data_IF_709134108223
#
_entry.id   IF_709134108223
#
_cell.length_a   1.000
_cell.length_b   1.000
_cell.length_c   1.000
_cell.angle_alpha   90.00
_cell.angle_beta   90.00
_cell.angle_gamma   90.00
#
_symmetry.space_group_name_H-M   'P 1'
#
loop_
_entity.id
_entity.type
_entity.pdbx_description
1 polymer ?
#
# COMPACT_ATOMS: atom_id res chain seq x y z
N UNK A 1 49.33 -38.08 -0.04
CA UNK A 1 49.02 -38.48 -0.92
C UNK A 1 47.97 -38.49 -2.18
N UNK A 2 48.95 -37.33 -2.96
CA UNK A 2 48.93 -37.17 -4.55
C UNK A 2 48.97 -38.26 -5.69
N UNK A 3 47.48 -37.30 -6.11
CA UNK A 3 47.84 -38.02 -7.87
C UNK A 3 46.92 -36.82 -8.60
N UNK A 4 48.29 -36.00 -9.36
CA UNK A 4 47.84 -35.13 -10.66
C UNK A 4 47.65 -36.18 -11.59
N UNK A 5 46.71 -35.60 -12.96
CA UNK A 5 46.92 -35.99 -14.61
C UNK A 5 45.39 -35.25 -15.02
N UNK A 6 45.85 -34.87 -15.57
CA UNK A 6 46.18 -34.23 -17.22
C UNK A 6 45.43 -34.08 -18.34
N UNK A 7 45.55 -32.25 -18.49
CA UNK A 7 45.18 -31.86 -19.85
C UNK A 7 45.13 -32.95 -21.01
N UNK A 8 43.42 -32.59 -21.90
CA UNK A 8 44.09 -32.79 -23.34
C UNK A 8 43.07 -31.70 -24.60
N UNK A 9 43.76 -31.00 -24.99
CA UNK A 9 42.83 -30.54 -26.27
C UNK A 9 42.76 -31.22 -27.22
N UNK A 10 41.73 -30.44 -28.32
CA UNK A 10 41.21 -30.73 -30.12
C UNK A 10 39.92 -31.13 -29.85
N UNK A 11 39.27 -30.32 -31.10
CA UNK A 11 39.63 -29.67 -32.12
C UNK A 11 38.38 -29.30 -32.80
N UNK A 12 38.34 -27.91 -33.57
CA UNK A 12 37.04 -27.74 -34.22
C UNK A 12 36.71 -28.04 -35.49
N UNK A 13 35.65 -28.79 -35.82
CA UNK A 13 34.53 -28.83 -36.96
C UNK A 13 33.79 -27.72 -37.37
N UNK A 14 34.39 -26.91 -38.73
CA UNK A 14 32.59 -26.44 -39.27
C UNK A 14 31.94 -27.66 -39.83
N UNK A 15 30.48 -27.07 -40.24
CA UNK A 15 29.88 -28.23 -40.86
C UNK A 15 28.94 -27.08 -41.52
N UNK A 16 29.54 -26.40 -42.81
CA UNK A 16 28.54 -25.62 -43.69
C UNK A 16 27.21 -26.67 -43.76
N UNK A 17 25.94 -26.44 -44.02
CA UNK A 17 24.92 -26.94 -44.79
C UNK A 17 23.68 -26.01 -44.61
N UNK A 18 23.30 -25.57 -45.68
CA UNK A 18 21.80 -25.00 -46.73
C UNK A 18 20.93 -24.49 -45.77
N UNK A 19 20.35 -23.52 -46.56
CA UNK A 19 19.12 -22.53 -46.71
C UNK A 19 18.13 -23.70 -46.98
N UNK A 20 17.41 -23.34 -46.17
CA UNK A 20 15.65 -23.46 -47.02
C UNK A 20 14.82 -22.53 -46.30
N UNK A 21 14.28 -22.04 -47.73
CA UNK A 21 13.37 -20.54 -47.38
C UNK A 21 11.91 -21.16 -46.94
N UNK A 22 11.34 -20.60 -45.89
CA UNK A 22 10.06 -20.23 -45.22
C UNK A 22 10.11 -19.01 -44.42
N UNK A 23 9.05 -18.25 -45.01
CA UNK A 23 9.06 -16.59 -44.28
C UNK A 23 8.56 -16.65 -43.42
N UNK A 24 9.29 -16.78 -41.93
CA UNK A 24 8.95 -16.24 -40.88
C UNK A 24 9.37 -14.62 -40.63
N UNK A 25 8.49 -13.95 -40.14
CA UNK A 25 9.23 -12.55 -39.70
C UNK A 25 9.97 -12.99 -38.64
N UNK A 26 11.32 -13.24 -38.36
CA UNK A 26 12.10 -13.14 -37.12
C UNK A 26 12.75 -11.59 -37.33
N UNK A 27 11.78 -11.15 -36.00
CA UNK A 27 12.24 -9.69 -35.09
C UNK A 27 13.70 -10.39 -34.52
N UNK A 28 14.58 -9.65 -35.43
CA UNK A 28 16.34 -10.12 -34.77
C UNK A 28 16.11 -9.63 -33.56
N UNK A 29 16.71 -10.78 -32.91
CA UNK A 29 17.19 -10.62 -31.60
C UNK A 29 18.22 -9.03 -31.21
N UNK A 30 18.85 -8.85 -32.02
CA UNK A 30 19.22 -7.19 -32.48
C UNK A 30 18.56 -6.24 -31.95
N UNK A 31 17.09 -6.43 -32.49
CA UNK A 31 16.40 -5.04 -32.61
C UNK A 31 14.96 -5.28 -31.25
N UNK A 32 15.19 -6.16 -30.34
CA UNK A 32 14.85 -6.18 -29.05
C UNK A 32 15.57 -5.84 -28.40
N UNK A 33 17.43 -6.40 -28.53
CA UNK A 33 18.29 -5.29 -27.45
C UNK A 33 18.35 -3.84 -27.70
N UNK A 34 18.31 -3.67 -28.57
CA UNK A 34 18.22 -2.08 -29.14
C UNK A 34 16.90 -1.13 -28.39
N UNK A 35 15.57 -1.64 -28.48
CA UNK A 35 14.73 -0.97 -28.17
C UNK A 35 14.51 -1.04 -26.26
N UNK A 36 15.61 -2.55 -25.98
CA UNK A 36 15.77 -2.59 -24.63
C UNK A 36 16.52 -1.43 -24.13
N UNK A 37 17.79 -1.33 -24.68
CA UNK A 37 18.52 -0.61 -24.71
C UNK A 37 18.42 0.69 -24.31
N UNK A 38 17.43 1.24 -25.60
CA UNK A 38 16.93 2.66 -25.77
C UNK A 38 16.05 3.05 -24.04
N UNK A 39 14.82 2.55 -23.92
CA UNK A 39 14.36 2.21 -22.92
C UNK A 39 15.45 2.38 -21.20
N UNK A 40 16.02 1.74 -21.48
CA UNK A 40 17.12 1.99 -20.12
C UNK A 40 17.72 2.54 -20.08
N UNK A 41 18.52 3.49 -21.20
CA UNK A 41 19.39 4.59 -20.60
C UNK A 41 18.80 5.90 -20.41
N UNK A 42 17.21 6.35 -20.69
CA UNK A 42 17.13 7.53 -20.36
C UNK A 42 16.17 7.50 -18.74
N UNK A 43 15.59 6.44 -18.55
CA UNK A 43 14.27 6.07 -17.54
C UNK A 43 14.58 5.58 -16.48
N UNK A 44 15.85 5.28 -16.09
CA UNK A 44 16.02 3.98 -14.59
C UNK A 44 16.21 5.08 -14.05
N UNK A 45 16.66 6.46 -13.59
CA UNK A 45 17.26 7.00 -12.56
C UNK A 45 15.92 8.32 -12.43
N UNK A 46 15.16 8.37 -12.83
CA UNK A 46 13.46 9.18 -12.11
C UNK A 46 12.84 8.29 -11.50
N UNK A 47 12.89 9.07 -10.16
CA UNK A 47 11.61 8.51 -9.21
C UNK A 47 10.11 8.33 -10.24
N UNK A 48 9.41 7.50 -9.95
CA UNK A 48 8.17 7.57 -10.89
C UNK A 48 7.22 9.10 -10.21
N UNK A 49 6.25 9.32 -11.12
CA UNK A 49 5.63 10.88 -10.64
C UNK A 49 4.93 9.84 -10.19
N UNK A 50 4.83 10.74 -8.88
CA UNK A 50 3.25 9.93 -7.91
C UNK A 50 2.32 10.88 -8.61
N UNK A 51 0.97 10.21 -9.18
CA UNK A 51 0.45 11.00 -10.22
C UNK A 51 -0.10 12.24 -9.16
N UNK A 52 0.38 13.32 -9.05
CA UNK A 52 -0.15 14.62 -8.83
C UNK A 52 -1.60 14.29 -9.08
N UNK A 53 -2.65 14.96 -7.61
CA UNK A 53 -3.73 14.86 -7.71
C UNK A 53 -4.66 15.60 -9.00
N UNK A 54 -4.64 15.31 -10.25
CA UNK A 54 -5.65 15.60 -10.92
C UNK A 54 -6.89 15.70 -10.54
N UNK A 55 -6.91 16.79 -9.58
CA UNK A 55 -8.88 17.02 -9.47
C UNK A 55 -9.62 16.45 -10.87
N UNK A 56 -10.35 15.59 -10.31
CA UNK A 56 -11.07 15.09 -11.50
C UNK A 56 -12.24 16.47 -11.20
N UNK A 57 -11.86 17.19 -12.56
CA UNK A 57 -12.53 17.80 -13.04
C UNK A 57 -13.33 17.32 -13.53
N UNK A 58 -14.51 16.49 -13.01
CA UNK A 58 -15.41 15.42 -13.97
C UNK A 58 -15.66 15.91 -15.34
N UNK A 59 -14.95 15.58 -15.77
CA UNK A 59 -15.20 15.05 -17.48
C UNK A 59 -16.23 15.10 -17.70
N UNK A 60 -16.81 15.91 -18.41
CA UNK A 60 -18.26 16.09 -19.06
C UNK A 60 -18.21 14.67 -19.63
N UNK A 61 -18.54 13.59 -19.16
CA UNK A 61 -18.90 12.64 -19.95
C UNK A 61 -19.98 12.70 -20.86
N UNK A 62 -19.40 13.23 -22.02
CA UNK A 62 -19.90 13.33 -22.95
C UNK A 62 -21.74 12.57 -22.94
N UNK A 63 -22.48 13.47 -22.60
CA UNK A 63 -24.32 13.08 -22.31
C UNK A 63 -24.87 12.46 -23.77
N UNK A 64 -24.24 12.16 -24.82
CA UNK A 64 -24.78 12.00 -25.86
C UNK A 64 -25.56 10.47 -26.23
N UNK A 65 -25.15 9.23 -25.28
CA UNK A 65 -25.40 8.27 -25.32
C UNK A 65 -26.79 7.99 -24.90
N UNK A 66 -27.89 7.96 -25.87
CA UNK A 66 -29.13 8.15 -25.04
C UNK A 66 -29.67 6.48 -25.04
N UNK A 67 -28.66 5.97 -24.30
CA UNK A 67 -28.89 4.30 -23.66
C UNK A 67 -28.47 4.64 -22.44
N UNK A 68 -26.97 5.72 -22.01
CA UNK A 68 -26.85 6.02 -20.79
C UNK A 68 -28.20 6.62 -20.22
N UNK A 69 -28.55 7.71 -20.39
CA UNK A 69 -30.01 8.25 -20.32
C UNK A 69 -31.08 7.50 -19.57
N UNK A 70 -31.53 6.12 -20.47
CA UNK A 70 -32.59 5.29 -20.47
C UNK A 70 -31.94 4.40 -18.88
N UNK A 71 -30.76 4.44 -18.85
CA UNK A 71 -30.40 3.75 -17.74
C UNK A 71 -30.56 4.36 -16.84
N UNK A 72 -29.84 5.54 -16.22
CA UNK A 72 -29.78 6.37 -15.30
C UNK A 72 -31.63 6.59 -15.04
N UNK A 73 -32.03 7.29 -15.86
CA UNK A 73 -33.50 7.32 -15.74
C UNK A 73 -34.36 6.61 -14.91
N UNK A 74 -34.46 5.12 -15.39
CA UNK A 74 -34.76 3.89 -14.66
C UNK A 74 -34.43 3.88 -13.61
N UNK A 75 -33.26 4.05 -13.24
CA UNK A 75 -32.29 3.62 -11.88
C UNK A 75 -33.29 4.95 -10.71
N UNK A 76 -32.66 6.12 -11.32
CA UNK A 76 -33.60 7.46 -10.43
C UNK A 76 -35.32 7.11 -10.15
N UNK A 77 -35.75 6.13 -11.42
CA UNK A 77 -37.42 5.82 -11.09
C UNK A 77 -37.21 4.49 -9.69
N UNK A 78 -36.60 3.81 -10.07
CA UNK A 78 -36.36 2.58 -8.89
C UNK A 78 -36.02 2.99 -7.85
N UNK A 79 -35.75 4.43 -7.25
CA UNK A 79 -35.19 4.85 -5.90
C UNK A 79 -36.23 5.41 -5.60
N UNK A 80 -37.99 5.63 -6.17
CA UNK A 80 -38.61 6.23 -5.46
C UNK A 80 -39.16 5.18 -5.04
N UNK A 81 -40.09 5.45 -3.32
CA UNK A 81 -40.26 4.06 -2.87
C UNK A 81 -42.07 3.93 -3.22
N UNK A 82 -42.59 4.38 -4.09
CA UNK A 82 -43.70 3.98 -4.36
C UNK A 82 -43.81 3.35 -5.90
N UNK A 83 -42.57 3.17 -6.36
CA UNK A 83 -43.00 2.76 -7.93
C UNK A 83 -41.76 2.11 -8.57
N UNK A 84 -41.60 0.82 -7.76
CA UNK A 84 -40.34 -0.07 -7.71
C UNK A 84 -40.55 -0.52 -9.40
N UNK A 85 -40.02 -0.37 -10.32
CA UNK A 85 -40.92 -1.41 -11.26
C UNK A 85 -40.02 -2.56 -11.08
N UNK A 86 -40.87 -3.47 -11.42
CA UNK A 86 -40.60 -5.02 -11.36
C UNK A 86 -39.30 -5.45 -12.49
N UNK A 87 -38.31 -5.23 -11.72
CA UNK A 87 -37.66 -6.07 -13.10
C UNK A 87 -37.22 -7.23 -13.23
N UNK A 88 -37.79 -7.70 -14.34
CA UNK A 88 -38.30 -8.66 -14.71
C UNK A 88 -36.69 -10.07 -15.19
N UNK A 89 -35.79 -8.97 -15.45
CA UNK A 89 -34.34 -9.82 -15.44
C UNK A 89 -33.22 -9.38 -14.67
N UNK A 90 -32.65 -9.60 -13.28
CA UNK A 90 -31.95 -9.33 -12.71
C UNK A 90 -30.88 -9.47 -13.36
N UNK A 91 -30.54 -10.28 -14.06
CA UNK A 91 -29.16 -11.02 -14.78
C UNK A 91 -28.79 -9.30 -15.85
N UNK A 92 -29.97 -9.12 -16.23
CA UNK A 92 -29.79 -7.31 -17.60
C UNK A 92 -28.86 -6.80 -16.17
N UNK A 93 -28.93 -6.55 -15.09
CA UNK A 93 -28.49 -5.77 -14.05
C UNK A 93 -26.76 -6.59 -13.94
N UNK A 94 -26.70 -7.52 -13.89
CA UNK A 94 -25.41 -7.95 -13.54
C UNK A 94 -24.85 -8.04 -14.47
N UNK A 95 -25.24 -8.34 -15.99
CA UNK A 95 -24.49 -8.23 -17.11
C UNK A 95 -23.89 -6.83 -17.45
N UNK A 96 -24.79 -5.48 -17.32
CA UNK A 96 -24.45 -4.47 -17.09
C UNK A 96 -23.34 -3.65 -16.24
N UNK A 97 -23.41 -4.36 -14.88
CA UNK A 97 -22.41 -4.03 -14.50
C UNK A 97 -21.05 -4.76 -14.79
N UNK A 98 -20.65 -5.70 -15.35
CA UNK A 98 -19.97 -6.61 -15.93
C UNK A 98 -19.04 -6.16 -17.28
N UNK A 99 -20.13 -5.78 -17.94
CA UNK A 99 -20.15 -5.07 -19.44
C UNK A 99 -18.96 -4.84 -19.90
N UNK A 100 -18.50 -3.27 -19.14
CA UNK A 100 -17.21 -2.87 -19.01
C UNK A 100 -16.12 -3.71 -17.84
N UNK A 101 -15.00 -3.37 -18.41
CA UNK A 101 -13.45 -4.19 -17.85
C UNK A 101 -13.87 -5.16 -17.00
N UNK A 102 -14.26 -6.19 -16.92
CA UNK A 102 -15.03 -7.19 -16.39
C UNK A 102 -13.96 -8.05 -15.72
N UNK A 103 -12.92 -7.59 -15.81
CA UNK A 103 -11.51 -8.72 -15.60
C UNK A 103 -10.86 -7.92 -14.33
N UNK A 104 -10.73 -6.27 -14.75
CA UNK A 104 -10.65 -5.29 -13.74
C UNK A 104 -11.25 -5.44 -12.37
N UNK A 105 -12.62 -5.63 -12.41
CA UNK A 105 -13.97 -5.56 -11.99
C UNK A 105 -13.40 -6.50 -10.36
N UNK A 106 -12.81 -7.67 -11.03
CA UNK A 106 -13.12 -8.76 -10.23
C UNK A 106 -11.62 -8.28 -9.41
N UNK A 107 -10.50 -7.77 -8.81
CA UNK A 107 -9.89 -7.35 -8.48
C UNK A 107 -9.58 -5.36 -8.21
N UNK A 108 -10.76 -5.12 -8.37
CA UNK A 108 -10.74 -3.28 -8.73
C UNK A 108 -10.48 -3.31 -7.10
N UNK A 109 -10.98 -3.70 -6.04
CA UNK A 109 -10.43 -3.37 -4.90
C UNK A 109 -9.53 -3.41 -4.15
N UNK A 110 -8.42 -4.84 -4.55
CA UNK A 110 -7.08 -4.57 -4.56
C UNK A 110 -6.23 -3.55 -4.82
N UNK A 111 -6.66 -3.61 -6.58
CA UNK A 111 -5.90 -2.65 -7.32
C UNK A 111 -6.16 -0.67 -6.87
N UNK A 112 -7.38 -0.89 -6.44
CA UNK A 112 -7.51 0.96 -5.67
C UNK A 112 -6.86 1.00 -4.70
N UNK A 113 -7.08 -0.15 -3.35
CA UNK A 113 -6.65 0.29 -2.34
C UNK A 113 -5.08 -0.16 -2.04
N UNK A 114 -4.36 -0.69 -3.12
CA UNK A 114 -2.93 -0.29 -3.35
C UNK A 114 -2.35 1.03 -4.31
N UNK A 115 -2.97 1.44 -4.83
CA UNK A 115 -3.24 2.76 -5.48
C UNK A 115 -2.59 3.95 -4.72
N UNK A 116 -4.10 3.82 -3.98
CA UNK A 116 -4.40 4.90 -2.55
C UNK A 116 -3.22 4.70 -1.56
N UNK A 117 -2.65 3.65 -1.48
CA UNK A 117 -1.15 3.32 -0.34
C UNK A 117 -0.42 4.19 -1.01
N UNK A 118 0.28 3.84 -1.95
CA UNK A 118 1.56 3.97 -2.73
C UNK A 118 1.24 5.48 -3.42
N UNK A 119 -0.24 6.17 -3.41
CA UNK A 119 0.11 7.55 -3.92
C UNK A 119 -0.40 8.75 -2.89
N UNK A 120 -0.93 8.23 -1.97
CA UNK A 120 -1.63 9.42 -0.94
C UNK A 120 -0.79 8.73 0.50
N UNK A 121 -1.35 7.38 1.08
CA UNK A 121 -1.11 6.84 2.38
C UNK A 121 0.47 6.69 2.57
N UNK A 122 1.45 6.49 2.25
CA UNK A 122 3.16 6.07 2.36
C UNK A 122 3.42 7.89 2.86
N UNK A 123 2.94 8.58 2.07
CA UNK A 123 3.67 10.13 2.33
C UNK A 123 2.85 10.83 3.46
N UNK A 124 1.47 10.78 3.58
CA UNK A 124 0.48 11.09 4.80
C UNK A 124 1.34 10.26 5.80
N UNK A 125 1.53 9.05 5.95
CA UNK A 125 2.51 8.71 7.22
C UNK A 125 3.18 8.80 7.65
N UNK A 126 4.26 9.26 6.81
CA UNK A 126 5.90 10.20 7.12
C UNK A 126 5.51 11.59 7.44
N UNK A 127 4.48 11.95 6.80
CA UNK A 127 4.03 13.36 7.65
C UNK A 127 3.73 13.69 8.67
N UNK A 128 2.76 12.31 9.19
CA UNK A 128 2.22 12.36 10.52
C UNK A 128 3.22 11.82 11.80
N UNK A 129 4.57 11.68 11.36
CA UNK A 129 5.42 11.25 12.11
C UNK A 129 6.47 12.29 12.18
N UNK A 130 6.49 13.14 11.42
CA UNK A 130 7.22 14.23 11.10
C UNK A 130 7.50 15.80 12.51
N UNK A 131 8.31 16.66 12.96
CA UNK A 131 9.78 16.01 12.82
C UNK A 131 9.88 14.66 14.28
N UNK A 132 10.87 13.98 14.17
CA UNK A 132 11.16 13.14 15.16
C UNK A 132 12.74 13.90 15.88
N UNK A 133 12.19 14.06 17.22
CA UNK A 133 12.84 14.86 18.14
C UNK A 133 13.26 13.81 18.93
N UNK A 134 15.11 14.13 19.00
CA UNK A 134 16.19 13.34 19.54
C UNK A 134 16.73 14.06 20.59
N UNK A 135 16.48 13.92 21.78
CA UNK A 135 17.25 14.64 22.94
C UNK A 135 17.86 13.84 24.24
N UNK A 136 18.93 14.00 24.63
CA UNK A 136 19.25 13.48 25.73
C UNK A 136 18.71 13.85 27.34
N UNK A 137 18.27 13.04 28.14
CA UNK A 137 17.53 13.32 29.28
C UNK A 137 18.86 13.87 29.95
N UNK A 138 20.30 13.30 29.89
CA UNK A 138 21.24 13.89 30.41
C UNK A 138 21.58 15.04 30.16
N UNK A 139 21.29 15.66 28.97
CA UNK A 139 21.86 17.10 29.15
C UNK A 139 20.80 18.48 29.20
N UNK A 140 19.55 17.96 29.87
CA UNK A 140 18.84 18.73 30.39
C UNK A 140 18.88 19.53 31.36
N UNK A 141 18.87 20.73 31.08
CA UNK A 141 19.21 21.95 32.33
C UNK A 141 17.91 21.85 33.46
N UNK A 142 17.89 21.11 34.32
CA UNK A 142 16.78 21.35 35.30
C UNK A 142 16.10 23.02 35.64
N UNK A 143 16.73 23.64 35.89
CA UNK A 143 16.39 24.86 35.58
C UNK A 143 15.64 25.33 34.08
N UNK A 144 15.64 25.13 33.49
CA UNK A 144 14.82 25.83 31.98
C UNK A 144 14.23 24.31 31.45
N UNK A 145 14.48 23.47 32.18
CA UNK A 145 13.92 22.53 31.17
C UNK A 145 13.83 22.03 29.26
N UNK A 146 15.10 22.82 29.20
CA UNK A 146 15.85 22.66 28.00
C UNK A 146 17.36 21.76 27.67
N UNK A 147 17.30 20.97 26.80
CA UNK A 147 18.17 20.25 26.27
C UNK A 147 19.43 20.89 25.78
N UNK A 148 20.68 20.74 25.66
CA UNK A 148 21.59 21.53 25.65
C UNK A 148 21.27 21.03 23.71
N UNK A 149 21.73 19.94 23.30
CA UNK A 149 21.86 19.53 21.98
C UNK A 149 20.14 18.75 21.85
N UNK A 150 19.44 19.29 20.81
CA UNK A 150 18.38 18.32 20.29
C UNK A 150 18.56 18.12 18.67
N UNK A 151 17.72 17.34 18.24
CA UNK A 151 18.14 16.57 16.67
C UNK A 151 16.90 16.82 16.32
N UNK A 152 16.06 17.57 15.18
CA UNK A 152 15.25 17.31 15.02
C UNK A 152 15.63 16.52 13.41
N UNK A 153 14.82 15.37 13.05
CA UNK A 153 15.02 14.83 11.97
C UNK A 153 13.74 14.64 11.47
N UNK A 154 13.62 15.43 10.38
CA UNK A 154 12.03 15.60 9.14
C UNK A 154 12.60 14.16 8.08
N UNK A 155 11.53 13.89 7.89
CA UNK A 155 11.40 12.80 6.66
C UNK A 155 10.76 13.78 5.72
N UNK A 156 11.19 13.98 4.43
CA UNK A 156 10.28 14.92 3.78
C UNK A 156 10.06 13.92 2.41
N UNK A 157 10.20 13.84 1.01
CA UNK A 157 9.11 13.32 0.02
C UNK A 157 10.07 11.73 -0.28
N UNK A 158 9.34 11.05 -0.25
CA UNK A 158 8.83 9.73 -0.71
C UNK A 158 8.93 9.67 -2.40
N UNK A 159 10.03 9.06 -2.59
CA UNK A 159 10.37 8.37 -4.00
C UNK A 159 10.31 6.88 -4.41
N UNK A 160 9.55 6.40 -5.04
CA UNK A 160 9.50 5.05 -5.57
C UNK A 160 10.06 4.92 -7.11
N UNK A 161 11.20 4.16 -7.04
CA UNK A 161 11.60 3.69 -8.42
C UNK A 161 10.92 2.55 -9.25
N UNK A 162 11.59 2.53 -10.57
CA UNK A 162 11.06 1.27 -11.66
C UNK A 162 11.53 0.03 -10.77
N UNK A 163 11.18 -1.08 -10.93
CA UNK A 163 11.59 -2.33 -10.49
C UNK A 163 12.56 -2.36 -11.48
N UNK A 164 14.01 -3.00 -11.13
CA UNK A 164 14.85 -3.20 -12.13
C UNK A 164 15.59 -4.28 -11.74
N UNK A 165 16.56 -4.93 -12.18
CA UNK A 165 17.42 -6.61 -11.94
C UNK A 165 18.57 -6.00 -12.17
N UNK A 166 19.35 -6.15 -11.48
CA UNK A 166 20.60 -6.21 -11.50
C UNK A 166 21.79 -7.04 -11.94
N UNK A 167 22.35 -7.43 -13.07
CA UNK A 167 22.50 -8.21 -13.61
C UNK A 167 24.22 -8.74 -13.01
N UNK A 168 24.49 -9.98 -13.10
CA UNK A 168 26.14 -10.10 -12.35
C UNK A 168 26.84 -9.34 -12.93
N UNK A 169 27.02 -8.71 -14.40
CA UNK A 169 27.88 -7.93 -15.08
C UNK A 169 27.91 -6.43 -14.98
N UNK A 170 27.19 -5.96 -14.18
CA UNK A 170 26.68 -4.69 -13.82
C UNK A 170 25.75 -3.78 -14.29
N UNK A 171 25.09 -5.07 -15.67
CA UNK A 171 23.97 -4.47 -16.17
C UNK A 171 23.07 -3.97 -15.32
N UNK A 172 21.66 -2.85 -15.58
CA UNK A 172 20.52 -3.15 -15.02
C UNK A 172 19.71 -3.06 -15.95
N UNK A 173 18.51 -3.74 -16.06
CA UNK A 173 17.50 -3.81 -16.66
C UNK A 173 15.88 -3.22 -15.80
N UNK A 174 15.18 -3.04 -16.46
CA UNK A 174 13.59 -3.09 -15.78
C UNK A 174 13.41 -4.71 -15.64
N UNK A 175 12.87 -4.89 -14.44
CA UNK A 175 12.09 -5.90 -14.12
C UNK A 175 10.94 -6.00 -14.23
N UNK A 176 10.53 -7.23 -15.34
CA UNK A 176 8.87 -7.94 -15.47
C UNK A 176 8.71 -8.47 -14.90
N UNK A 177 7.25 -8.99 -14.56
CA UNK A 177 6.55 -10.22 -13.47
C UNK A 177 6.98 -11.24 -14.25
N UNK A 178 7.36 -11.16 -15.62
CA UNK A 178 7.51 -12.89 -15.91
C UNK A 178 8.87 -12.89 -15.55
N UNK A 179 9.81 -12.28 -15.26
CA UNK A 179 11.35 -12.25 -15.16
C UNK A 179 11.38 -13.12 -13.60
N UNK A 180 10.52 -11.68 -12.80
CA UNK A 180 10.56 -12.09 -11.59
C UNK A 180 9.77 -13.60 -11.18
N UNK A 181 9.13 -14.36 -11.94
CA UNK A 181 8.69 -15.23 -12.02
C UNK A 181 9.71 -16.28 -12.05
N UNK A 182 10.11 -16.50 -13.56
CA UNK A 182 11.13 -17.38 -13.70
C UNK A 182 12.51 -17.52 -13.12
N UNK A 183 12.89 -16.22 -12.54
CA UNK A 183 14.44 -16.27 -11.79
C UNK A 183 13.89 -16.15 -10.50
N UNK A 184 13.19 -16.37 -9.53
CA UNK A 184 12.34 -16.38 -8.27
C UNK A 184 12.32 -14.70 -7.53
N UNK A 185 12.56 -14.36 -8.23
CA UNK A 185 12.53 -12.77 -7.86
C UNK A 185 11.65 -12.27 -7.03
N UNK A 186 11.43 -11.50 -6.27
CA UNK A 186 10.75 -10.47 -5.80
C UNK A 186 10.32 -9.35 -6.62
N UNK A 187 9.09 -9.28 -7.54
CA UNK A 187 8.89 -8.13 -8.39
C UNK A 187 8.39 -6.49 -6.85
N UNK A 188 9.34 -6.24 -6.94
CA UNK A 188 9.42 -4.76 -5.98
C UNK A 188 10.48 -3.44 -6.69
N UNK A 189 9.88 -2.14 -6.11
CA UNK A 189 10.11 -1.28 -6.66
C UNK A 189 11.53 -0.54 -5.41
N UNK A 190 12.75 -0.17 -5.72
CA UNK A 190 13.16 0.56 -4.40
C UNK A 190 12.39 1.42 -4.32
N UNK A 191 12.80 2.13 -3.04
CA UNK A 191 12.28 2.99 -2.40
C UNK A 191 13.60 4.14 -1.45
N UNK A 192 13.22 5.46 -2.01
CA UNK A 192 14.59 6.69 -1.23
C UNK A 192 13.33 8.03 -0.62
N UNK A 193 13.77 8.25 0.27
CA UNK A 193 13.57 9.38 1.16
C UNK A 193 14.29 10.56 1.11
N UNK A 194 13.88 11.38 1.18
CA UNK A 194 15.12 12.74 1.60
C UNK A 194 14.70 13.28 3.24
N UNK A 195 16.07 13.07 3.65
CA UNK A 195 16.20 13.82 5.28
C UNK A 195 16.88 14.58 5.60
N UNK A 196 15.99 15.49 6.10
CA UNK A 196 16.44 17.01 7.05
C UNK A 196 16.63 16.94 8.21
N UNK A 197 18.14 17.11 8.73
CA UNK A 197 18.47 17.00 10.06
C UNK A 197 18.83 18.73 10.64
N UNK A 198 18.22 19.17 11.75
CA UNK A 198 18.10 20.14 12.09
C UNK A 198 19.15 19.98 13.73
N UNK A 199 19.84 20.76 13.81
CA UNK A 199 20.87 20.21 14.94
C UNK A 199 20.77 21.98 15.37
N UNK A 200 20.12 21.69 16.56
CA UNK A 200 20.05 23.05 17.73
C UNK A 200 20.69 22.80 18.84
N UNK A 201 21.96 23.27 18.75
CA UNK A 201 22.68 23.73 19.89
C UNK A 201 22.53 24.74 20.89
N UNK A 202 22.26 24.59 21.81
CA UNK A 202 22.02 25.28 22.70
C UNK A 202 23.21 25.67 24.14
N UNK A 203 24.01 27.07 24.51
CA UNK A 203 24.98 27.57 25.34
C UNK A 203 24.80 28.27 25.87
N UNK A 204 25.56 28.76 27.00
CA UNK A 204 25.18 29.27 28.23
C UNK A 204 24.88 28.64 29.44
N UNK A 205 24.68 29.89 30.85
CA UNK A 205 24.12 29.15 32.06
C UNK A 205 22.65 28.57 32.01
N UNK A 206 22.03 29.77 30.80
CA UNK A 206 20.74 29.38 31.01
C UNK A 206 20.30 28.77 29.82
N UNK A 207 20.99 28.10 29.05
CA UNK A 207 20.83 27.96 27.93
C UNK A 207 20.20 29.11 26.67
N UNK A 208 20.85 30.34 26.66
CA UNK A 208 19.89 31.34 25.70
C UNK A 208 20.43 31.62 24.46
N UNK A 209 22.25 30.96 24.63
CA UNK A 209 22.49 30.78 23.09
C UNK A 209 21.89 30.32 22.34
N UNK A 210 21.48 30.22 21.04
CA UNK A 210 21.20 29.32 20.18
C UNK A 210 21.63 29.25 19.03
N UNK A 211 21.83 27.97 18.47
CA UNK A 211 23.06 27.93 17.26
C UNK A 211 21.96 26.60 16.76
N UNK A 212 21.64 26.95 15.22
CA UNK A 212 21.03 25.74 14.21
C UNK A 212 22.05 25.57 13.38
N UNK A 213 22.13 24.26 13.15
CA UNK A 213 23.28 23.81 11.56
C UNK A 213 21.97 22.77 11.04
N UNK A 214 21.93 22.83 9.96
CA UNK A 214 20.86 21.93 8.88
C UNK A 214 21.68 21.30 7.60
N UNK A 215 21.68 20.02 7.93
CA UNK A 215 22.00 19.05 6.97
C UNK A 215 20.57 18.06 6.41
N UNK A 216 21.16 18.50 4.98
CA UNK A 216 20.19 17.61 4.23
C UNK A 216 21.01 16.13 3.49
N UNK A 217 20.20 15.11 3.54
CA UNK A 217 20.35 13.76 2.87
C UNK A 217 19.52 13.46 2.03
N UNK A 218 19.79 13.43 0.47
CA UNK A 218 19.25 13.26 -0.05
C UNK A 218 19.25 11.63 -0.56
N UNK A 219 18.03 11.25 -1.13
CA UNK A 219 18.18 9.96 -1.63
C UNK A 219 18.33 8.66 -0.64
N UNK A 220 18.10 9.10 0.44
CA UNK A 220 18.47 7.59 1.41
C UNK A 220 17.63 6.26 0.89
N UNK A 221 18.07 5.57 0.95
CA UNK A 221 17.70 4.04 0.56
C UNK A 221 17.03 3.58 2.17
N UNK A 222 15.37 3.08 1.80
CA UNK A 222 14.90 2.69 2.95
C UNK A 222 14.84 1.07 2.98
N UNK A 223 14.64 0.89 1.60
CA UNK A 223 14.12 -1.08 1.53
C UNK A 223 13.47 -0.96 -0.08
N UNK A 224 13.01 -2.05 -0.27
CA UNK A 224 11.84 -2.25 -1.15
C UNK A 224 10.67 -2.87 -1.04
N UNK A 225 10.13 -1.87 -2.00
CA UNK A 225 8.12 -2.68 -1.86
C UNK A 225 7.58 -3.19 -2.93
N UNK A 226 7.07 -4.52 -2.47
CA UNK A 226 6.50 -5.07 -3.53
C UNK A 226 5.38 -4.90 -4.41
N UNK A 227 5.16 -4.61 -5.83
CA UNK A 227 4.33 -4.22 -6.45
C UNK A 227 3.61 -5.04 -6.95
N UNK A 228 2.09 -4.46 -6.80
CA UNK A 228 0.98 -5.13 -7.15
C UNK A 228 0.71 -5.38 -8.68
N UNK A 229 0.68 -6.02 -9.21
CA UNK A 229 0.39 -6.54 -10.89
C UNK A 229 -0.77 -5.77 -11.29
N UNK A 230 -0.51 -4.82 -11.99
CA UNK A 230 -1.74 -3.80 -13.17
C UNK A 230 -1.94 -3.58 -12.29
N UNK A 231 -1.27 -2.47 -11.07
CA UNK A 231 -1.04 -1.08 -10.49
C UNK A 231 -0.77 -0.07 -10.99
N UNK A 232 -1.06 1.03 -10.64
CA UNK A 232 -0.33 2.54 -11.09
C UNK A 232 1.18 2.08 -11.40
N UNK A 233 1.39 1.86 -10.79
CA UNK A 233 3.30 1.61 -10.84
C UNK A 233 3.59 0.45 -11.22
N UNK A 234 2.59 -0.43 -11.53
CA UNK A 234 3.14 -1.57 -12.49
C UNK A 234 3.78 -1.61 -14.20
N UNK A 235 4.82 -2.00 -14.22
CA UNK A 235 5.42 -1.72 -15.95
C UNK A 235 4.34 -2.17 -16.79
N UNK A 236 3.31 -3.13 -16.47
CA UNK A 236 2.63 -3.40 -17.15
C UNK A 236 1.32 -2.40 -17.69
N UNK A 237 1.40 -1.73 -16.79
CA UNK A 237 0.36 -0.41 -16.71
C UNK A 237 0.75 0.38 -17.25
N UNK A 238 2.08 0.76 -17.43
CA UNK A 238 2.83 1.67 -17.76
C UNK A 238 3.14 1.91 -19.17
N UNK A 239 3.26 0.51 -19.69
CA UNK A 239 4.32 0.25 -21.07
C UNK A 239 3.05 -0.53 -21.91
N UNK A 240 1.96 0.44 -21.32
CA UNK A 240 0.58 -0.32 -22.49
C UNK A 240 0.95 -0.96 -23.75
N UNK A 241 1.52 -0.24 -24.38
CA UNK A 241 2.05 -0.64 -26.18
C UNK A 241 3.27 -1.93 -25.99
N UNK A 242 3.25 -2.37 -24.80
CA UNK A 242 4.02 -4.04 -24.91
C UNK A 242 3.11 -4.82 -25.03
N UNK A 243 3.20 -5.69 -26.67
CA UNK A 243 2.66 -6.83 -26.83
C UNK A 243 2.83 -7.66 -26.02
N UNK A 244 1.86 -8.67 -25.51
CA UNK A 244 1.37 -9.63 -24.17
C UNK A 244 3.14 -10.95 -24.70
N UNK A 245 3.12 -10.92 -25.62
CA UNK A 245 4.20 -12.13 -26.23
C UNK A 245 5.67 -11.17 -25.80
N UNK A 246 5.54 -10.22 -25.89
CA UNK A 246 7.11 -9.81 -25.35
C UNK A 246 7.12 -9.62 -23.80
N UNK A 247 6.08 -9.22 -23.43
CA UNK A 247 5.88 -9.07 -21.76
C UNK A 247 5.92 -10.60 -21.42
N UNK A 248 5.75 -11.64 -21.78
CA UNK A 248 5.46 -13.13 -21.14
C UNK A 248 3.98 -13.05 -20.70
N UNK A 249 3.35 -12.00 -20.52
CA UNK A 249 2.10 -12.06 -20.01
C UNK A 249 0.67 -12.23 -19.89
N UNK A 250 -0.35 -12.99 -19.96
CA UNK A 250 -1.15 -13.60 -20.38
C UNK A 250 -2.37 -12.23 -20.48
N UNK A 251 -3.14 -12.42 -21.47
CA UNK A 251 -3.97 -10.96 -21.25
C UNK A 251 -5.08 -11.33 -20.74
N UNK A 252 -5.62 -12.18 -20.15
CA UNK A 252 -6.78 -12.53 -19.42
C UNK A 252 -6.22 -12.06 -18.08
N UNK A 253 -5.46 -12.50 -17.97
CA UNK A 253 -4.80 -12.14 -16.27
C UNK A 253 -5.15 -10.68 -15.76
N UNK A 254 -5.81 -10.92 -14.21
CA UNK A 254 -6.82 -9.41 -14.13
C UNK A 254 -5.84 -8.77 -13.06
N UNK A 255 -4.82 -9.26 -12.80
CA UNK A 255 -3.67 -8.66 -11.81
C UNK A 255 -4.48 -8.44 -10.49
N UNK A 256 -3.79 -7.61 -9.68
CA UNK A 256 -4.27 -7.49 -7.87
C UNK A 256 -3.53 -8.74 -6.78
N UNK A 257 -2.32 -9.36 -7.63
CA UNK A 257 -1.80 -9.65 -6.52
C UNK A 257 0.05 -9.62 -6.89
N UNK A 258 0.70 -10.42 -5.81
CA UNK A 258 1.97 -9.86 -6.01
C UNK A 258 2.95 -11.17 -6.27
N UNK A 259 4.37 -10.58 -6.66
CA UNK A 259 5.25 -11.86 -6.56
C UNK A 259 6.28 -11.59 -5.91
N UNK A 260 6.56 -12.83 -4.93
CA UNK A 260 7.34 -12.94 -4.31
C UNK A 260 8.11 -14.11 -3.82
N UNK A 261 9.45 -13.89 -3.56
CA UNK A 261 10.49 -15.24 -4.28
C UNK A 261 9.77 -15.68 -5.32
N UNK A 262 9.31 -15.11 -6.51
CA UNK A 262 8.85 -16.33 -7.73
C UNK A 262 7.44 -16.65 -7.52
N UNK A 263 6.75 -16.72 -6.71
CA UNK A 263 5.14 -17.23 -6.28
C UNK A 263 4.75 -16.17 -6.23
N UNK A 264 3.49 -16.36 -6.84
CA UNK A 264 2.18 -15.08 -6.75
C UNK A 264 1.18 -15.66 -5.56
N UNK A 265 1.34 -13.84 -4.68
CA UNK A 265 0.35 -13.88 -3.35
C UNK A 265 -0.38 -12.73 -3.63
N UNK A 266 -1.48 -13.24 -2.85
CA UNK A 266 -2.16 -12.24 -2.76
C UNK A 266 -3.08 -12.22 -1.03
N UNK A 267 -3.43 -11.12 -0.91
CA UNK A 267 -3.47 -10.42 -0.24
C UNK A 267 -5.32 -10.60 0.06
N UNK A 268 -5.43 -11.42 1.20
CA UNK A 268 -7.15 -11.97 1.15
C UNK A 268 -7.64 -10.92 2.10
N UNK A 269 -8.56 -10.64 1.73
CA UNK A 269 -9.46 -9.47 2.11
C UNK A 269 -10.05 -9.97 3.90
N UNK A 270 -10.36 -9.16 4.79
CA UNK A 270 -10.47 -9.20 5.70
C UNK A 270 -11.54 -8.62 6.25
N UNK A 271 -12.64 -9.03 6.93
CA UNK A 271 -13.99 -8.41 7.48
C UNK A 271 -13.54 -8.32 8.82
N UNK A 272 -13.92 -6.67 9.62
CA UNK A 272 -13.46 -6.22 10.87
C UNK A 272 -14.77 -5.20 10.93
N UNK A 273 -15.09 -5.02 12.52
CA UNK A 273 -16.27 -4.44 12.69
C UNK A 273 -15.46 -2.96 12.85
N UNK A 274 -16.29 -1.94 11.96
CA UNK A 274 -16.14 -0.36 12.30
C UNK A 274 -15.34 0.23 13.29
N UNK A 275 -14.38 1.01 13.29
CA UNK A 275 -13.70 1.87 14.60
C UNK A 275 -14.57 2.80 14.86
N UNK A 276 -15.31 3.55 15.97
CA UNK A 276 -15.75 4.82 16.42
C UNK A 276 -17.04 4.55 16.56
N UNK A 277 -17.54 3.25 16.25
CA UNK A 277 -18.92 2.98 16.84
C UNK A 277 -19.02 2.11 17.95
N UNK A 278 -20.57 2.43 18.74
CA UNK A 278 -20.59 1.64 19.81
C UNK A 278 -21.71 0.68 19.40
N UNK A 279 -21.42 -1.00 19.53
CA UNK A 279 -21.96 -2.02 19.58
C UNK A 279 -22.72 -2.44 20.90
N UNK A 280 -23.66 -3.24 20.78
CA UNK A 280 -24.17 -3.56 21.77
C UNK A 280 -24.38 -4.98 21.33
N UNK A 281 -24.52 -6.02 22.56
CA UNK A 281 -24.43 -7.29 22.95
C UNK A 281 -24.87 -7.53 23.87
N UNK A 282 -26.33 -8.94 23.96
CA UNK A 282 -26.50 -9.88 24.91
C UNK A 282 -26.14 -10.73 24.88
N UNK A 283 -25.18 -10.71 26.33
CA UNK A 283 -24.29 -11.94 26.72
C UNK A 283 -24.67 -12.69 27.58
N UNK A 284 -25.86 -12.48 28.32
CA UNK A 284 -26.55 -13.71 28.95
C UNK A 284 -26.27 -14.72 28.79
N UNK A 285 -26.57 -14.84 27.41
CA UNK A 285 -26.51 -16.81 27.29
C UNK A 285 -24.75 -17.27 27.70
N UNK A 286 -24.01 -16.41 27.49
CA UNK A 286 -22.50 -17.22 26.99
C UNK A 286 -21.75 -17.24 28.26
N UNK A 287 -22.20 -15.83 29.03
CA UNK A 287 -21.74 -15.36 30.40
C UNK A 287 -22.85 -15.32 31.17
N UNK A 288 -22.71 -15.82 32.61
CA UNK A 288 -23.36 -15.33 33.81
C UNK A 288 -22.99 -14.41 34.61
N UNK A 289 -22.06 -13.90 34.37
CA UNK A 289 -21.80 -11.96 35.38
C UNK A 289 -22.04 -11.19 34.22
N UNK A 290 -22.19 -11.13 33.41
CA UNK A 290 -23.23 -9.73 32.73
C UNK A 290 -23.96 -9.89 31.67
N UNK A 291 -25.11 -9.72 31.52
CA UNK A 291 -25.98 -9.46 30.84
C UNK A 291 -25.90 -8.38 29.16
N UNK A 292 -25.67 -7.19 29.91
CA UNK A 292 -25.35 -6.51 28.57
C UNK A 292 -24.20 -5.97 28.25
N UNK A 293 -23.45 -6.00 27.35
CA UNK A 293 -22.56 -5.25 26.61
C UNK A 293 -22.45 -3.92 26.07
N UNK A 294 -21.85 -2.94 25.72
CA UNK A 294 -21.96 -2.19 25.31
C UNK A 294 -20.36 -2.11 24.78
N UNK A 295 -19.39 -2.12 23.85
CA UNK A 295 -18.07 -1.58 23.77
C UNK A 295 -18.12 -0.58 22.36
N UNK A 296 -16.90 0.27 22.38
CA UNK A 296 -16.84 1.30 21.58
C UNK A 296 -15.00 0.61 21.74
N UNK A 297 -14.77 0.81 20.13
CA UNK A 297 -13.14 0.54 19.50
C UNK A 297 -12.92 1.92 19.19
N UNK A 298 -11.85 2.88 20.15
CA UNK A 298 -11.90 4.52 19.58
C UNK A 298 -10.46 4.54 18.62
N UNK A 299 -9.95 5.23 17.86
CA UNK A 299 -9.05 5.28 16.98
C UNK A 299 -9.06 6.55 16.27
N UNK A 300 -8.31 7.46 16.93
CA UNK A 300 -8.09 8.89 16.27
C UNK A 300 -8.16 8.73 14.62
N UNK A 301 -8.71 9.53 13.65
CA UNK A 301 -8.51 9.39 12.29
C UNK A 301 -6.97 9.91 11.84
N UNK A 302 -6.05 10.68 12.39
CA UNK A 302 -5.26 11.43 12.15
C UNK A 302 -4.25 11.15 13.03
N UNK A 303 -3.93 9.80 13.74
CA UNK A 303 -2.72 9.30 14.13
C UNK A 303 -2.76 7.40 14.15
N UNK A 304 -1.56 7.43 13.52
CA UNK A 304 -1.03 5.41 14.07
C UNK A 304 -1.38 5.09 15.00
N UNK A 305 -2.19 5.31 15.72
CA UNK A 305 -2.34 4.41 17.18
C UNK A 305 -3.09 3.40 17.35
N UNK A 306 -2.35 2.11 18.18
CA UNK A 306 -3.83 0.98 18.37
C UNK A 306 -4.92 2.05 18.74
N UNK A 307 -5.90 0.69 18.17
CA UNK A 307 -6.97 1.38 18.97
C UNK A 307 -7.39 0.84 20.50
N UNK A 308 -8.33 1.87 21.06
CA UNK A 308 -8.54 1.55 22.30
C UNK A 308 -10.15 1.22 22.38
N UNK A 309 -10.25 0.02 23.56
CA UNK A 309 -11.75 -0.25 23.87
C UNK A 309 -11.76 -0.19 24.81
N UNK A 310 -13.53 0.24 25.19
CA UNK A 310 -14.00 0.89 26.22
C UNK A 310 -15.55 -0.11 26.24
N UNK A 311 -15.59 -0.66 27.60
CA UNK A 311 -16.58 -2.04 27.24
C UNK A 311 -17.80 -1.50 28.64
N UNK A 312 -18.65 -1.12 28.46
CA UNK A 312 -19.40 -1.19 29.57
C UNK A 312 -20.49 -2.06 29.73
N UNK A 313 -20.85 -2.94 30.74
CA UNK A 313 -21.45 -3.80 31.20
C UNK A 313 -22.11 -4.17 32.08
N UNK A 314 -23.13 -4.20 32.15
CA UNK A 314 -24.11 -4.52 33.44
C UNK A 314 -24.15 -5.52 34.14
N UNK A 315 -24.17 -5.96 35.15
CA UNK A 315 -24.13 -7.12 35.69
C UNK A 315 -25.79 -8.17 35.95
N UNK A 316 -25.68 -9.29 35.57
CA UNK A 316 -26.71 -10.41 35.68
C UNK A 316 -27.46 -10.23 37.39
N UNK A 317 -26.63 -10.27 38.03
CA UNK A 317 -26.98 -10.43 39.24
C UNK A 317 -27.53 -8.33 40.23
N UNK A 318 -28.42 -8.58 40.84
CA UNK A 318 -28.80 -7.58 41.09
C UNK A 318 -28.44 -7.86 42.82
N UNK A 319 -27.82 -6.39 42.91
CA UNK A 319 -27.20 -6.29 44.35
C UNK A 319 -28.23 -5.92 45.40
N UNK A 320 -29.78 -5.51 45.17
CA UNK A 320 -30.41 -5.15 45.93
C UNK A 320 -30.97 -3.66 45.33
N UNK A 321 -29.94 -2.97 45.09
CA UNK A 321 -30.54 -1.45 44.26
C UNK A 321 -30.97 -1.55 42.59
N UNK A 322 -30.86 -2.82 42.34
CA UNK A 322 -31.03 -3.25 40.90
C UNK A 322 -29.29 -3.89 40.36
N UNK A 323 -29.46 -3.94 38.68
CA UNK A 323 -28.29 -4.43 38.44
C UNK A 323 -27.14 -3.61 37.96
N UNK A 324 -26.02 -3.84 38.57
CA UNK A 324 -25.28 -2.37 38.78
C UNK A 324 -24.40 -2.31 37.49
N UNK A 325 -23.51 -1.22 36.77
CA UNK A 325 -23.19 -0.97 35.47
C UNK A 325 -21.48 -0.83 35.74
N UNK A 326 -21.03 -1.73 35.53
CA UNK A 326 -19.58 -1.80 35.37
C UNK A 326 -18.89 -0.69 33.86
N UNK A 327 -17.57 -0.28 34.08
CA UNK A 327 -17.01 0.14 32.84
C UNK A 327 -15.28 -0.20 32.81
N UNK A 328 -15.00 -1.10 31.91
CA UNK A 328 -13.87 -1.58 31.53
C UNK A 328 -12.52 -0.30 30.68
N UNK A 329 -11.70 0.10 32.00
CA UNK A 329 -11.26 1.33 31.27
C UNK A 329 -9.54 0.35 30.87
N UNK A 330 -9.16 0.57 29.99
CA UNK A 330 -7.62 0.17 28.81
C UNK A 330 -7.23 0.41 30.08
N UNK A 331 -5.97 -0.57 30.47
CA UNK A 331 -4.51 -0.63 31.35
C UNK A 331 -4.91 -0.52 32.83
N UNK A 332 -6.22 -0.88 32.95
CA UNK A 332 -7.29 -1.28 34.64
C UNK A 332 -7.51 -2.79 34.38
N UNK A 333 -7.35 -3.39 35.39
CA UNK A 333 -7.25 -5.14 35.51
C UNK A 333 -8.81 -5.25 35.89
N UNK A 334 -9.46 -4.55 36.73
CA UNK A 334 -11.05 -4.70 37.77
C UNK A 334 -11.42 -3.66 36.89
N UNK A 335 -12.99 -3.92 36.60
CA UNK A 335 -13.49 -2.70 36.15
C UNK A 335 -14.51 -2.05 37.27
N UNK A 336 -14.55 -1.40 37.25
CA UNK A 336 -15.03 0.04 37.69
C UNK A 336 -16.71 0.21 37.72
N UNK A 337 -17.18 0.45 38.98
CA UNK A 337 -18.70 1.13 38.82
C UNK A 337 -19.04 2.08 37.47
N UNK A 338 -19.86 2.53 36.91
CA UNK A 338 -19.79 3.35 36.31
C UNK A 338 -20.03 5.09 37.11
N UNK A 339 -20.56 5.19 37.96
CA UNK A 339 -20.98 6.16 38.82
C UNK A 339 -19.05 6.64 39.49
N UNK A 340 -18.51 5.76 39.70
CA UNK A 340 -16.84 6.16 40.15
C UNK A 340 -16.65 6.91 39.22
N UNK A 341 -16.80 6.28 37.53
CA UNK A 341 -15.93 7.04 36.25
C UNK A 341 -16.31 8.38 36.38
N UNK A 342 -17.71 8.75 36.44
CA UNK A 342 -18.93 9.66 36.11
C UNK A 342 -18.27 10.96 37.06
N UNK A 343 -18.33 10.37 38.58
CA UNK A 343 -17.54 11.29 39.47
C UNK A 343 -16.12 11.76 39.44
N UNK A 344 -15.35 11.26 38.94
CA UNK A 344 -13.89 11.41 38.34
C UNK A 344 -13.38 12.23 37.38
N UNK A 345 -14.78 12.09 36.37
CA UNK A 345 -14.58 13.13 35.10
C UNK A 345 -15.47 14.69 35.32
#
# INVERSE_FOLDING_TARGET
MSKTFASSSNGSKKVKGKETSSGNLELNITDIIDITNIINKEEINEPLPLIEKEEIRGSELDTNDKTHKKINNSLAVAMRPSSIPYIETPWTIIGAYFRNQHLKRLVRHQIESYNDFVNNQIQRTIDMFNPVIIASEQDMCRRTKRNKLEIHVTFDKFNLYRPQIHENNGATKIMFPHDARSRNFTYASTMTIDINIRYIVRTGENLENIQIFYKSIPKVHIGKLPIMLKSSICVLSQYTHINNNVSGECKHDAGGYFIINGSEKTVLGQERAAENRVYCFNTSKNNNKWSWTAEIKSVPDFKCISPKQINVMIANKNNGFGCPIYVQIPRIKQPIELFVVFRAL
#
